data_IF_224878162715
#
_entry.id   IF_224878162715
#
_cell.length_a   1.000
_cell.length_b   1.000
_cell.length_c   1.000
_cell.angle_alpha   90.00
_cell.angle_beta   90.00
_cell.angle_gamma   90.00
#
_symmetry.space_group_name_H-M   'P 1'
#
loop_
_entity.id
_entity.type
_entity.pdbx_description
1 polymer ?
#
# COMPACT_ATOMS: atom_id res chain seq x y z
N UNK A 1 2.54 35.79 15.49
CA UNK A 1 2.23 34.56 14.54
C UNK A 1 2.72 33.26 15.02
N UNK A 2 2.40 32.14 15.99
CA UNK A 2 3.10 30.62 15.93
C UNK A 2 2.82 29.88 14.64
N UNK A 3 4.22 29.18 14.29
CA UNK A 3 4.27 28.57 13.57
C UNK A 3 3.34 27.25 13.51
N UNK A 4 2.67 26.97 12.78
CA UNK A 4 1.63 25.85 12.62
C UNK A 4 2.15 24.33 12.01
N UNK A 5 1.23 23.23 12.46
CA UNK A 5 2.44 21.50 12.20
C UNK A 5 2.13 22.30 10.45
N UNK A 6 1.12 22.99 9.60
CA UNK A 6 0.68 22.72 8.40
C UNK A 6 1.73 23.67 7.98
N UNK A 7 2.14 24.60 8.48
CA UNK A 7 3.58 25.56 7.68
C UNK A 7 5.15 24.43 7.90
N UNK A 8 5.07 23.40 8.50
CA UNK A 8 5.82 22.36 8.50
C UNK A 8 5.05 21.24 7.09
N UNK A 9 4.42 21.76 6.29
CA UNK A 9 3.84 20.73 5.06
C UNK A 9 2.61 19.63 5.40
N UNK A 10 2.55 19.97 6.84
CA UNK A 10 1.18 18.60 6.97
C UNK A 10 -0.25 19.14 7.61
N UNK A 11 -0.62 19.68 6.70
CA UNK A 11 -1.88 19.90 6.55
C UNK A 11 -3.20 18.21 7.16
N UNK A 12 -3.62 18.64 8.79
CA UNK A 12 -4.31 16.94 8.54
C UNK A 12 -5.55 16.80 8.34
N UNK A 13 -6.41 18.18 8.10
CA UNK A 13 -7.60 18.19 7.80
C UNK A 13 -7.42 17.52 6.19
N UNK A 14 -6.50 18.20 5.19
CA UNK A 14 -6.67 17.10 3.85
C UNK A 14 -6.20 15.73 3.65
N UNK A 15 -4.80 15.05 4.94
CA UNK A 15 -5.26 13.87 5.19
C UNK A 15 -6.08 12.92 5.91
N UNK A 16 -7.07 13.93 6.38
CA UNK A 16 -8.06 12.89 6.88
C UNK A 16 -9.41 12.61 5.79
N UNK A 17 -9.23 13.83 4.64
CA UNK A 17 -10.23 13.57 3.83
C UNK A 17 -9.64 12.32 2.91
N UNK A 18 -8.31 12.59 2.49
CA UNK A 18 -7.25 11.48 1.83
C UNK A 18 -7.99 10.24 2.38
N UNK A 19 -7.62 9.79 3.51
CA UNK A 19 -7.65 9.06 4.09
C UNK A 19 -9.03 7.84 3.74
N UNK A 20 -10.00 8.46 3.92
CA UNK A 20 -11.63 7.99 3.66
C UNK A 20 -11.47 7.07 2.42
N UNK A 21 -11.08 7.93 0.98
CA UNK A 21 -11.09 7.34 -0.21
C UNK A 21 -10.38 6.16 -0.15
N UNK A 22 -8.66 6.39 0.24
CA UNK A 22 -7.65 5.24 0.22
C UNK A 22 -7.93 4.11 1.04
N UNK A 23 -9.08 4.40 2.31
CA UNK A 23 -9.40 3.39 2.87
C UNK A 23 -10.14 2.61 2.80
N UNK A 24 -10.88 2.83 1.51
CA UNK A 24 -11.96 2.37 0.87
C UNK A 24 -11.15 1.70 0.00
N UNK A 25 -10.22 1.73 -0.51
CA UNK A 25 -9.32 1.09 -1.78
C UNK A 25 -8.77 -0.21 -1.15
N UNK A 26 -8.17 0.04 -0.10
CA UNK A 26 -7.56 -0.86 0.62
C UNK A 26 -8.39 -1.62 1.14
N UNK A 27 -9.54 -1.66 2.21
CA UNK A 27 -10.42 -2.32 2.55
C UNK A 27 -10.87 -3.31 1.34
N UNK A 28 -11.20 -2.89 0.52
CA UNK A 28 -11.47 -4.09 -1.05
C UNK A 28 -10.36 -5.21 -1.08
N UNK A 29 -9.51 -5.11 -0.45
CA UNK A 29 -8.25 -6.31 -0.89
C UNK A 29 -8.48 -7.11 0.62
N UNK A 30 -8.99 -6.72 1.44
CA UNK A 30 -9.06 -7.51 3.13
C UNK A 30 -9.86 -9.37 2.61
N UNK A 31 -10.60 -9.07 1.29
CA UNK A 31 -11.80 -9.95 1.16
C UNK A 31 -10.66 -11.22 -0.08
N UNK A 32 -9.46 -10.85 -0.18
CA UNK A 32 -9.00 -11.50 -1.56
C UNK A 32 -8.00 -12.86 -1.32
N UNK A 33 -7.82 -12.97 0.00
CA UNK A 33 -7.42 -14.87 0.20
C UNK A 33 -8.42 -15.05 1.18
N UNK A 34 -9.14 -16.22 0.59
CA UNK A 34 -10.42 -16.82 1.51
C UNK A 34 -9.82 -17.36 2.63
N UNK A 35 -8.57 -17.75 2.81
CA UNK A 35 -7.92 -18.34 3.92
C UNK A 35 -7.61 -17.93 5.14
N UNK A 36 -7.37 -16.26 4.86
CA UNK A 36 -7.00 -15.68 5.73
C UNK A 36 -8.36 -14.58 6.11
N UNK A 37 -8.10 -14.21 7.25
CA UNK A 37 -9.17 -13.67 8.17
C UNK A 37 -8.37 -12.19 8.25
N UNK A 38 -8.74 -10.76 7.95
CA UNK A 38 -8.10 -9.63 8.94
C UNK A 38 -9.30 -9.30 9.90
N UNK A 39 -8.55 -9.31 10.82
CA UNK A 39 -8.91 -9.02 12.35
C UNK A 39 -8.85 -7.81 12.60
N UNK A 40 -8.36 -6.67 12.31
CA UNK A 40 -8.17 -5.35 12.22
C UNK A 40 -7.36 -4.58 11.07
N UNK A 41 -8.55 -3.62 10.38
CA UNK A 41 -8.02 -3.00 8.77
C UNK A 41 -7.15 -1.78 8.74
N UNK A 42 -7.68 -1.05 7.52
CA UNK A 42 -7.40 0.60 7.50
C UNK A 42 -8.21 1.06 8.55
N UNK A 43 -7.64 2.26 9.33
CA UNK A 43 -7.88 3.59 10.17
C UNK A 43 -6.99 3.37 11.43
N UNK A 44 -6.52 2.30 12.04
CA UNK A 44 -5.51 2.17 12.61
C UNK A 44 -3.81 2.19 12.61
N UNK A 45 -2.92 2.55 13.58
CA UNK A 45 -1.25 2.10 13.20
C UNK A 45 -0.93 0.81 12.26
N UNK A 46 -2.08 -0.15 12.51
CA UNK A 46 -1.61 -1.48 12.04
C UNK A 46 -2.74 -2.23 11.44
N UNK A 47 -2.92 -2.78 10.53
CA UNK A 47 -3.70 -4.10 9.98
C UNK A 47 -3.13 -5.24 10.63
N UNK A 48 -4.05 -6.18 11.33
CA UNK A 48 -4.43 -7.69 11.93
C UNK A 48 -4.82 -8.41 11.51
N UNK A 49 -3.61 -9.78 10.50
CA UNK A 49 -3.48 -10.54 9.89
C UNK A 49 -3.65 -12.01 11.17
N UNK A 50 -5.15 -12.82 10.73
CA UNK A 50 -4.89 -13.83 11.33
C UNK A 50 -3.87 -14.99 10.91
N UNK A 51 -3.18 -15.82 11.40
CA UNK A 51 -2.72 -16.97 10.71
C UNK A 51 -3.07 -17.93 11.76
N UNK A 52 -3.31 -19.18 11.21
CA UNK A 52 -3.89 -20.61 12.10
C UNK A 52 -3.07 -21.68 12.00
N UNK A 53 -3.45 -22.14 13.23
CA UNK A 53 -2.05 -23.35 12.13
C UNK A 53 -1.08 -23.43 12.78
N UNK A 54 -0.18 -23.06 13.41
CA UNK A 54 1.29 -23.13 13.81
C UNK A 54 2.09 -22.82 11.98
N UNK A 55 1.49 -22.29 11.61
CA UNK A 55 1.96 -21.29 10.16
C UNK A 55 3.70 -21.13 10.24
N UNK A 56 3.98 -21.19 9.24
CA UNK A 56 5.08 -19.88 9.46
C UNK A 56 5.04 -18.75 8.63
N UNK A 57 5.87 -18.04 8.47
CA UNK A 57 5.52 -16.45 7.78
C UNK A 57 6.90 -16.05 7.03
N UNK A 58 7.03 -15.88 5.73
CA UNK A 58 7.64 -15.15 5.49
C UNK A 58 6.94 -14.12 4.82
N UNK A 59 8.46 -12.58 5.40
CA UNK A 59 8.14 -11.46 5.43
C UNK A 59 9.70 -11.13 4.27
N UNK A 60 9.23 -10.29 3.57
CA UNK A 60 9.99 -9.60 2.67
C UNK A 60 9.95 -7.98 2.00
N UNK A 61 11.03 -7.65 1.43
CA UNK A 61 10.32 -6.00 1.53
C UNK A 61 11.42 -5.71 0.38
N UNK A 62 10.66 -4.48 -0.72
CA UNK A 62 11.27 -4.29 -1.96
C UNK A 62 10.26 -2.96 -2.25
N UNK A 63 10.98 -2.06 -2.81
CA UNK A 63 10.84 -0.75 -3.84
C UNK A 63 11.26 -1.45 -5.27
N UNK A 64 10.23 -0.17 -5.82
CA UNK A 64 10.01 -0.10 -7.22
C UNK A 64 11.32 0.33 -8.13
N UNK A 65 12.64 0.93 -7.69
CA UNK A 65 13.89 1.52 -7.99
C UNK A 65 13.42 2.56 -8.20
N UNK A 66 14.76 3.22 -8.94
CA UNK A 66 14.60 4.40 -10.21
C UNK A 66 13.18 4.17 -11.31
N UNK A 67 12.41 3.45 -11.68
CA UNK A 67 11.42 3.87 -12.58
C UNK A 67 10.53 4.79 -12.11
N UNK A 68 10.28 4.89 -10.67
CA UNK A 68 9.76 5.97 -10.29
C UNK A 68 9.64 7.02 -10.88
N UNK A 69 11.25 7.66 -11.28
CA UNK A 69 11.35 8.77 -12.19
C UNK A 69 10.80 8.79 -13.37
N UNK A 70 10.81 8.02 -14.37
CA UNK A 70 9.86 7.39 -15.18
C UNK A 70 8.64 7.50 -15.17
N UNK A 71 8.01 6.68 -14.24
CA UNK A 71 6.54 7.27 -14.22
C UNK A 71 6.23 9.14 -13.54
N UNK A 72 7.19 9.65 -12.97
CA UNK A 72 6.74 10.87 -12.79
C UNK A 72 7.31 11.95 -13.96
N UNK A 73 7.82 12.00 -14.89
CA UNK A 73 8.33 12.42 -16.15
C UNK A 73 7.38 11.82 -16.99
N UNK A 74 6.47 11.02 -16.76
CA UNK A 74 5.30 10.85 -17.88
C UNK A 74 4.22 11.18 -16.88
N UNK A 75 4.07 11.83 -15.99
CA UNK A 75 2.87 12.15 -15.13
C UNK A 75 2.05 11.07 -15.32
N UNK A 76 2.52 9.86 -15.28
CA UNK A 76 1.51 8.19 -15.06
C UNK A 76 2.26 7.46 -13.95
N UNK A 77 1.04 7.12 -13.05
CA UNK A 77 1.00 6.97 -11.41
C UNK A 77 0.46 5.65 -10.95
N UNK A 78 -0.47 5.34 -12.11
CA UNK A 78 -1.43 4.30 -11.53
C UNK A 78 -0.84 2.92 -11.84
N UNK A 79 0.30 2.64 -12.25
CA UNK A 79 0.64 1.34 -12.68
C UNK A 79 2.13 0.93 -11.63
N UNK A 80 2.74 2.02 -11.52
CA UNK A 80 3.78 1.49 -10.31
C UNK A 80 3.68 1.18 -8.76
N UNK A 81 2.29 1.37 -8.76
CA UNK A 81 1.77 0.28 -7.87
C UNK A 81 1.40 -1.14 -7.55
N UNK A 82 1.63 -1.66 -8.91
CA UNK A 82 1.42 -3.33 -9.46
C UNK A 82 3.29 -3.56 -9.44
N UNK A 83 3.90 -2.78 -10.01
CA UNK A 83 5.49 -3.16 -9.69
C UNK A 83 5.76 -2.94 -8.45
N UNK A 84 5.24 -2.31 -7.53
CA UNK A 84 5.85 -2.47 -5.96
C UNK A 84 5.26 -4.15 -5.64
N UNK A 85 4.04 -4.45 -5.93
CA UNK A 85 3.39 -5.60 -5.10
C UNK A 85 4.39 -6.67 -6.35
N UNK A 86 4.21 -6.82 -6.99
CA UNK A 86 5.01 -7.71 -8.09
C UNK A 86 6.30 -8.07 -7.81
N UNK A 87 7.04 -7.41 -7.24
CA UNK A 87 8.92 -7.42 -6.67
C UNK A 87 8.50 -7.86 -5.50
N UNK A 88 7.45 -7.82 -4.54
CA UNK A 88 7.76 -8.08 -3.27
C UNK A 88 7.01 -10.13 -3.88
N UNK A 89 6.30 -10.09 -4.12
CA UNK A 89 5.20 -11.42 -4.30
C UNK A 89 6.05 -12.54 -5.26
N UNK A 90 6.74 -11.77 -5.79
CA UNK A 90 7.51 -12.74 -6.94
C UNK A 90 8.60 -13.32 -6.47
N UNK A 91 9.13 -12.81 -5.18
CA UNK A 91 10.13 -13.16 -4.69
C UNK A 91 9.62 -14.70 -3.70
N UNK A 92 8.50 -14.05 -2.91
CA UNK A 92 7.86 -14.54 -1.74
C UNK A 92 7.58 -16.07 -2.55
N UNK A 93 6.83 -15.54 -3.28
CA UNK A 93 6.79 -17.18 -3.83
C UNK A 93 7.31 -18.41 -4.35
N UNK A 94 8.51 -17.60 -5.05
CA UNK A 94 9.64 -18.32 -5.04
C UNK A 94 10.07 -19.26 -3.62
N UNK A 95 9.59 -19.00 -2.61
CA UNK A 95 9.89 -19.66 -1.39
C UNK A 95 8.39 -20.73 -0.83
N UNK A 96 7.94 -20.58 -1.55
CA UNK A 96 6.66 -21.76 -2.01
C UNK A 96 5.17 -21.05 -1.02
N UNK A 97 5.78 -19.85 -0.02
CA UNK A 97 4.77 -18.75 0.55
C UNK A 97 3.48 -18.60 -0.25
N UNK A 98 2.46 -18.66 0.35
CA UNK A 98 1.16 -17.91 -0.36
C UNK A 98 1.59 -16.19 0.29
N UNK A 99 1.15 -15.36 -0.90
CA UNK A 99 0.91 -14.00 -0.43
C UNK A 99 -0.28 -13.84 0.60
N UNK A 100 -0.27 -13.19 1.73
CA UNK A 100 -1.37 -13.46 2.67
C UNK A 100 -1.73 -11.31 3.07
N UNK A 101 -0.64 -10.62 3.03
CA UNK A 101 -0.46 -9.51 3.34
C UNK A 101 0.01 -8.61 2.91
N UNK A 102 0.40 -7.30 2.46
CA UNK A 102 1.04 -6.35 2.53
C UNK A 102 0.86 -5.03 2.92
N UNK A 103 2.22 -4.87 3.23
CA UNK A 103 2.07 -3.40 3.73
C UNK A 103 3.37 -2.10 3.00
N UNK A 104 2.98 -0.95 2.20
CA UNK A 104 3.32 0.13 1.42
C UNK A 104 3.98 1.16 2.56
N UNK A 105 5.29 2.30 1.88
CA UNK A 105 5.95 2.94 2.07
C UNK A 105 5.40 3.85 1.18
N UNK A 106 5.29 5.27 1.31
CA UNK A 106 5.67 6.28 0.50
C UNK A 106 5.61 7.23 0.83
N UNK A 107 7.08 8.30 0.53
CA UNK A 107 7.76 9.23 0.70
C UNK A 107 7.46 10.09 -0.44
N UNK A 108 6.93 11.22 0.17
CA UNK A 108 7.12 12.47 -1.10
C UNK A 108 7.33 13.93 -0.40
N UNK A 109 7.94 14.64 -0.85
CA UNK A 109 8.30 15.98 -1.03
C UNK A 109 6.75 16.72 -0.56
N UNK A 110 5.63 16.60 -1.28
CA UNK A 110 4.74 17.00 -1.22
C UNK A 110 3.26 16.53 -1.38
N UNK A 111 2.22 15.99 -0.17
CA UNK A 111 1.27 15.48 -0.41
C UNK A 111 0.36 15.59 -1.56
N UNK A 112 0.47 15.52 -3.11
CA UNK A 112 -0.87 15.73 -3.71
C UNK A 112 -2.07 14.12 -3.70
N UNK A 113 -3.20 14.28 -3.23
CA UNK A 113 -4.07 13.76 -2.92
C UNK A 113 -4.69 12.45 -4.39
N UNK A 114 -4.47 13.19 -5.82
CA UNK A 114 -4.34 12.63 -7.04
C UNK A 114 -3.30 11.38 -7.21
N UNK A 115 -2.32 12.03 -7.11
CA UNK A 115 -1.03 11.03 -7.56
C UNK A 115 -0.93 9.89 -6.60
N UNK A 116 -1.16 10.28 -5.05
CA UNK A 116 -0.98 9.34 -4.17
C UNK A 116 -2.48 8.23 -4.01
N UNK A 117 -3.55 8.62 -4.92
CA UNK A 117 -4.71 7.57 -4.96
C UNK A 117 -4.24 7.15 -5.83
N UNK A 118 -4.33 7.24 -7.20
CA UNK A 118 -3.33 7.11 -8.29
C UNK A 118 -2.98 5.64 -7.71
N UNK A 119 -1.49 5.85 -6.99
CA UNK A 119 -0.19 4.64 -6.68
C UNK A 119 -1.33 3.61 -6.14
N UNK A 120 -2.00 4.16 -5.01
CA UNK A 120 -3.20 2.69 -4.48
C UNK A 120 -4.09 2.48 -4.60
N UNK A 121 -4.23 2.78 -6.72
CA UNK A 121 -5.39 1.86 -7.16
C UNK A 121 -4.27 0.89 -8.04
N UNK A 122 -3.17 1.24 -7.89
CA UNK A 122 -2.05 0.43 -8.95
C UNK A 122 -1.66 -0.53 -7.63
N UNK A 123 -1.31 -0.18 -6.38
CA UNK A 123 -1.16 -0.96 -5.31
C UNK A 123 -2.41 -2.55 -5.24
N UNK A 124 -3.81 -1.88 -5.24
CA UNK A 124 -4.82 -2.41 -5.17
C UNK A 124 -4.70 -3.16 -6.26
N UNK A 125 -4.85 -2.88 -7.58
CA UNK A 125 -4.53 -3.92 -9.06
C UNK A 125 -3.51 -4.95 -8.87
N UNK A 126 -2.81 -4.67 -8.00
CA UNK A 126 -1.44 -5.32 -7.53
C UNK A 126 -1.39 -6.64 -7.25
N UNK A 127 -2.14 -6.44 -5.49
CA UNK A 127 -2.77 -7.08 -4.89
C UNK A 127 -3.96 -7.96 -5.64
N UNK A 128 -4.59 -8.06 -6.32
CA UNK A 128 -6.06 -8.41 -6.96
C UNK A 128 -5.20 -9.23 -7.65
N UNK A 129 -4.22 -9.13 -8.84
CA UNK A 129 -3.24 -10.11 -9.40
C UNK A 129 -2.45 -11.20 -8.51
N UNK A 130 -1.96 -10.68 -7.41
CA UNK A 130 -1.24 -11.69 -6.47
C UNK A 130 -1.64 -12.87 -5.83
N UNK A 131 -2.92 -13.13 -6.03
CA UNK A 131 -3.96 -14.05 -5.80
C UNK A 131 -3.52 -15.43 -6.53
#
# INVERSE_FOLDING_TARGET
>A
MGITYKDAGVDIKKIKQSQATIGRLIASTHKLQKKIQIRSGFGHYAGIVEISGGKLLATHTDGVGTKVIISQMMKKYDTVGIDCVAMNVNDIICTGAVPISFVDYIAANRTEHEIFKKIVQGLVRGAKKAQ
#
